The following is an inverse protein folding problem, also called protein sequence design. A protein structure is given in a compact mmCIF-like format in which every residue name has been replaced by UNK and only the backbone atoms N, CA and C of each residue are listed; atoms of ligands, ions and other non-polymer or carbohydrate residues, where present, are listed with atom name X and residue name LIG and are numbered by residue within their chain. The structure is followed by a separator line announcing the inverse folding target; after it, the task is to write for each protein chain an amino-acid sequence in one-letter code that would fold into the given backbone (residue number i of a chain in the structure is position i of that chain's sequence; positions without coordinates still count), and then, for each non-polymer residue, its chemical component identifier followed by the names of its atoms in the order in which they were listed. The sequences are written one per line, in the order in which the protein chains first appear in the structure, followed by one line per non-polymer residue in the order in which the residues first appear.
data_IF_602274819312
#
_entry.id   IF_602274819312
#
_cell.length_a   1.000
_cell.length_b   1.000
_cell.length_c   1.000
_cell.angle_alpha   90.00
_cell.angle_beta   90.00
_cell.angle_gamma   90.00
#
_symmetry.space_group_name_H-M   'P 1'
#
loop_
_entity.id
_entity.type
_entity.pdbx_description
1 polymer ?
#
# COMPACT_ATOMS: atom_id res chain seq x y z
N UNK A 1 17.46 6.10 5.02
CA UNK A 1 16.54 4.71 4.73
C UNK A 1 15.38 6.41 4.11
N UNK A 2 14.22 6.35 3.76
CA UNK A 2 13.50 7.08 2.49
C UNK A 2 12.39 6.92 3.17
N UNK A 3 11.68 8.35 3.48
CA UNK A 3 10.26 8.72 4.49
C UNK A 3 9.59 9.11 3.35
N UNK A 4 10.10 9.94 2.55
CA UNK A 4 9.26 10.88 1.40
C UNK A 4 9.93 11.50 0.68
N UNK A 5 11.12 10.81 0.31
CA UNK A 5 11.74 11.59 -0.79
C UNK A 5 11.82 10.29 -2.01
N UNK A 6 10.97 10.24 -2.87
CA UNK A 6 10.98 9.25 -3.69
C UNK A 6 11.95 9.38 -4.70
N UNK A 7 12.44 10.58 -5.33
CA UNK A 7 13.31 11.18 -6.53
C UNK A 7 14.38 10.51 -6.15
N UNK A 8 14.88 10.75 -4.73
CA UNK A 8 16.36 10.38 -4.15
C UNK A 8 16.71 8.72 -3.73
N UNK A 9 15.37 8.16 -3.53
CA UNK A 9 15.47 6.83 -3.33
C UNK A 9 15.25 6.07 -5.10
N UNK A 10 15.13 6.94 -6.03
CA UNK A 10 15.01 6.43 -7.44
C UNK A 10 16.38 6.70 -8.28
N UNK A 11 17.13 7.55 -7.42
CA UNK A 11 18.57 7.61 -7.83
C UNK A 11 19.17 6.70 -7.36
N UNK A 12 19.01 6.60 -6.08
CA UNK A 12 19.54 5.56 -5.68
C UNK A 12 20.10 4.01 -5.61
N UNK A 13 18.24 3.61 -6.18
CA UNK A 13 18.17 2.33 -6.81
C UNK A 13 19.10 2.06 -8.20
N UNK A 14 19.18 3.30 -9.56
CA UNK A 14 19.29 2.79 -10.36
C UNK A 14 20.53 2.97 -10.10
N UNK A 15 21.71 3.63 -9.37
CA UNK A 15 23.57 3.51 -8.59
C UNK A 15 23.60 2.65 -8.27
N UNK A 16 22.44 1.89 -7.83
CA UNK A 16 22.56 0.62 -6.79
C UNK A 16 23.52 1.11 -5.09
N UNK A 17 23.79 2.41 -4.84
CA UNK A 17 23.90 2.90 -4.13
C UNK A 17 23.00 2.10 -2.62
N UNK A 18 21.78 1.71 -2.74
CA UNK A 18 20.88 0.72 -1.63
C UNK A 18 21.56 -0.09 -1.08
N UNK A 19 22.26 -0.67 -0.06
CA UNK A 19 22.75 -1.81 0.17
C UNK A 19 21.95 -3.09 0.62
N UNK A 20 22.12 -4.24 0.46
CA UNK A 20 21.57 -5.61 1.25
C UNK A 20 21.26 -5.48 2.56
N UNK A 21 21.62 -4.82 3.05
CA UNK A 21 21.11 -4.40 4.85
C UNK A 21 20.01 -3.15 4.54
N UNK A 22 20.18 -2.46 4.07
CA UNK A 22 18.65 -1.74 3.49
C UNK A 22 17.25 -2.52 3.41
N UNK A 23 17.99 -3.25 2.10
CA UNK A 23 17.00 -4.15 1.45
C UNK A 23 16.21 -4.76 2.11
N UNK A 24 16.76 -5.72 3.48
CA UNK A 24 15.87 -6.15 4.09
C UNK A 24 15.61 -5.26 5.22
N UNK A 25 15.52 -4.50 5.18
CA UNK A 25 14.92 -3.09 6.27
C UNK A 25 13.95 -2.85 5.78
N UNK A 26 14.07 -2.31 4.45
CA UNK A 26 12.66 -2.08 4.26
C UNK A 26 11.52 -3.42 4.10
N UNK A 27 12.30 -4.60 3.77
CA UNK A 27 11.59 -5.20 3.73
C UNK A 27 10.16 -5.92 4.85
N UNK A 28 11.49 -5.92 5.79
CA UNK A 28 10.96 -6.15 7.02
C UNK A 28 10.17 -5.03 7.63
N UNK A 29 9.87 -3.78 7.42
CA UNK A 29 9.17 -2.44 8.00
C UNK A 29 7.45 -2.86 6.72
N UNK A 30 7.89 -3.08 5.69
CA UNK A 30 7.01 -2.88 4.94
C UNK A 30 5.84 -4.42 5.29
N UNK A 31 7.01 -5.72 5.58
CA UNK A 31 5.51 -7.06 5.92
C UNK A 31 5.07 -6.43 7.50
N UNK A 32 6.15 -6.36 8.27
CA UNK A 32 5.45 -5.47 9.45
C UNK A 32 4.35 -4.75 9.66
N UNK A 33 4.38 -3.46 8.80
CA UNK A 33 3.29 -2.71 8.78
C UNK A 33 2.11 -3.42 7.86
N UNK A 34 2.03 -4.33 6.87
CA UNK A 34 1.27 -5.04 6.37
C UNK A 34 0.50 -5.95 7.17
N UNK A 35 1.30 -6.67 8.36
CA UNK A 35 0.71 -7.48 9.12
C UNK A 35 0.19 -6.80 9.69
N UNK A 36 0.55 -5.89 10.41
CA UNK A 36 -0.19 -4.81 11.43
C UNK A 36 -1.86 -4.85 10.93
N UNK A 37 -1.75 -4.40 9.79
CA UNK A 37 -3.06 -3.63 9.30
C UNK A 37 -3.94 -4.92 8.93
N UNK A 38 -3.22 -6.12 8.63
CA UNK A 38 -3.79 -7.92 8.39
C UNK A 38 -4.58 -7.99 9.53
N UNK A 39 -3.94 -8.12 10.74
CA UNK A 39 -4.31 -8.46 11.92
C UNK A 39 -5.60 -7.90 12.59
N UNK A 40 -5.57 -6.16 12.44
CA UNK A 40 -6.65 -5.82 12.87
C UNK A 40 -7.76 -5.95 11.87
N UNK A 41 -7.65 -6.41 10.82
CA UNK A 41 -9.02 -6.59 9.78
C UNK A 41 -9.33 -8.34 10.29
N UNK A 42 -8.23 -9.34 10.71
CA UNK A 42 -9.02 -10.38 10.85
C UNK A 42 -9.12 -10.51 12.47
N UNK A 43 -8.98 -9.75 12.96
CA UNK A 43 -9.49 -9.58 14.48
C UNK A 43 -11.13 -9.16 13.95
N UNK A 44 -12.01 -8.75 13.54
CA UNK A 44 -12.85 -8.45 13.17
C UNK A 44 -13.67 -9.10 12.31
N UNK A 45 -13.60 -10.28 11.97
CA UNK A 45 -13.99 -11.18 11.31
C UNK A 45 -14.89 -11.99 11.59
N UNK A 46 -16.60 -11.29 11.98
CA UNK A 46 -17.35 -11.48 12.40
C UNK A 46 -18.52 -12.14 11.63
N UNK A 47 -18.44 -12.14 9.93
CA UNK A 47 -19.59 -12.20 9.43
C UNK A 47 -19.02 -12.81 8.15
N UNK A 48 -19.89 -13.51 7.25
CA UNK A 48 -19.39 -14.26 6.29
C UNK A 48 -19.15 -12.90 5.38
N UNK A 49 -19.93 -11.78 5.38
CA UNK A 49 -19.75 -10.62 4.11
C UNK A 49 -17.86 -10.30 4.72
N UNK A 50 -17.16 -9.87 5.95
CA UNK A 50 -16.15 -9.88 5.80
C UNK A 50 -15.39 -10.75 5.03
N UNK A 51 -15.52 -12.29 5.90
CA UNK A 51 -14.63 -13.43 4.77
C UNK A 51 -14.45 -12.80 3.24
N UNK A 52 -15.77 -13.34 2.87
CA UNK A 52 -15.22 -12.33 1.61
C UNK A 52 -14.65 -11.29 0.98
N UNK A 53 -14.43 -10.45 2.06
CA UNK A 53 -14.40 -8.84 1.49
C UNK A 53 -12.56 -9.43 1.87
N UNK A 54 -12.41 -9.90 3.20
CA UNK A 54 -10.63 -10.68 3.26
C UNK A 54 -9.97 -11.20 2.11
N UNK A 55 -11.26 -12.30 1.53
CA UNK A 55 -10.49 -12.94 0.47
C UNK A 55 -10.05 -11.85 -1.15
N UNK A 56 -11.32 -10.75 -1.19
CA UNK A 56 -11.24 -10.35 -2.71
C UNK A 56 -10.30 -9.45 -2.11
N UNK A 57 -9.52 -8.93 -0.89
CA UNK A 57 -8.31 -8.31 -0.92
C UNK A 57 -7.43 -8.85 -0.96
N UNK A 58 -7.04 -10.41 -0.50
CA UNK A 58 -5.77 -10.89 -0.93
C UNK A 58 -6.06 -11.27 -2.47
N UNK A 59 -6.46 -11.33 -3.14
CA UNK A 59 -6.76 -11.42 -4.84
C UNK A 59 -6.06 -10.13 -5.20
N UNK A 60 -6.54 -9.24 -4.67
CA UNK A 60 -6.22 -7.62 -5.45
C UNK A 60 -4.74 -7.30 -4.85
N UNK A 61 -4.59 -7.63 -3.42
CA UNK A 61 -2.61 -7.64 -3.07
C UNK A 61 -1.93 -8.70 -4.41
N UNK A 62 -2.99 -9.90 -4.56
CA UNK A 62 -1.74 -11.20 -5.72
C UNK A 62 -1.74 -10.05 -7.16
N UNK A 63 -2.93 -9.94 -7.34
CA UNK A 63 -2.79 -9.29 -8.42
C UNK A 63 -1.91 -7.96 -8.73
N UNK A 64 -1.83 -7.37 -8.17
CA UNK A 64 -1.86 -5.96 -7.43
C UNK A 64 0.33 -6.22 -7.66
N UNK A 65 0.92 -7.35 -6.56
CA UNK A 65 2.17 -7.72 -6.89
C UNK A 65 2.78 -8.03 -8.07
N UNK A 66 1.49 -9.27 -8.55
CA UNK A 66 2.16 -9.66 -10.01
C UNK A 66 1.59 -8.30 -10.95
N UNK A 67 0.80 -7.15 -11.45
CA UNK A 67 1.17 -6.28 -12.22
C UNK A 67 2.36 -5.40 -11.99
N UNK A 68 3.23 -5.05 -10.27
CA UNK A 68 3.96 -4.04 -10.39
C UNK A 68 5.20 -4.86 -11.11
N UNK A 69 5.29 -6.81 -11.20
CA UNK A 69 6.25 -7.63 -11.04
C UNK A 69 6.53 -7.64 -12.99
N UNK A 70 5.17 -7.51 -13.69
CA UNK A 70 5.01 -7.46 -14.71
C UNK A 70 5.68 -6.10 -15.14
N UNK A 71 5.74 -4.67 -14.74
CA UNK A 71 5.91 -4.28 -15.15
C UNK A 71 7.03 -3.34 -14.83
N UNK A 72 7.89 -4.40 -14.01
CA UNK A 72 9.56 -4.28 -13.53
C UNK A 72 10.58 -4.88 -14.69
N UNK A 73 11.00 -3.67 -15.27
CA UNK A 73 12.46 -3.59 -16.53
C UNK A 73 13.21 -4.40 -15.72
N UNK A 74 13.32 -4.93 -14.33
CA UNK A 74 14.36 -5.20 -13.19
C UNK A 74 14.26 -6.44 -12.51
N UNK A 75 13.74 -7.41 -13.38
CA UNK A 75 12.74 -8.62 -12.82
C UNK A 75 14.15 -8.75 -11.64
N UNK A 76 15.05 -9.33 -11.66
CA UNK A 76 16.20 -9.70 -10.65
C UNK A 76 16.51 -8.86 -9.82
N UNK A 77 15.97 -7.25 -9.60
CA UNK A 77 15.91 -6.35 -8.64
C UNK A 77 14.51 -6.48 -8.07
N UNK A 78 13.08 -7.01 -8.48
CA UNK A 78 12.17 -6.88 -8.42
C UNK A 78 11.56 -6.63 -6.77
N UNK A 79 12.60 -7.85 -5.82
CA UNK A 79 12.10 -7.55 -4.85
C UNK A 79 12.47 -6.14 -3.89
N UNK A 80 14.17 -6.14 -4.38
CA UNK A 80 14.66 -4.60 -3.63
C UNK A 80 13.32 -2.84 -4.46
N UNK A 81 13.05 -3.42 -5.54
CA UNK A 81 12.49 -2.40 -6.28
C UNK A 81 10.96 -2.02 -5.28
N UNK A 82 10.60 -3.51 -4.97
CA UNK A 82 9.04 -3.45 -4.88
C UNK A 82 9.35 -3.12 -3.38
N UNK A 83 10.22 -3.38 -2.41
CA UNK A 83 10.03 -3.31 -0.62
C UNK A 83 10.29 -1.58 -0.65
N UNK A 84 11.34 -0.95 -1.65
CA UNK A 84 11.86 0.18 -0.94
C UNK A 84 10.78 1.41 -1.80
N UNK A 85 10.08 1.41 -2.69
CA UNK A 85 9.01 2.30 -3.57
C UNK A 85 8.24 1.79 -3.10
N UNK A 86 7.41 0.32 -2.71
CA UNK A 86 5.94 0.36 -1.90
C UNK A 86 6.21 0.63 -0.62
N UNK A 87 6.96 0.77 0.34
CA UNK A 87 7.40 1.25 1.72
C UNK A 87 7.20 3.21 1.39
N UNK A 88 7.76 3.46 0.75
CA UNK A 88 7.29 5.17 -0.08
C UNK A 88 6.21 5.70 0.17
N UNK A 89 5.50 4.93 -0.79
CA UNK A 89 4.40 4.88 -0.86
C UNK A 89 3.17 4.89 0.27
N UNK A 90 3.12 3.47 0.64
CA UNK A 90 2.65 2.72 1.74
C UNK A 90 2.53 4.19 2.65
N UNK A 91 3.95 4.74 3.11
CA UNK A 91 3.82 5.53 4.17
C UNK A 91 2.95 6.95 3.65
N UNK A 92 3.09 7.31 2.65
CA UNK A 92 2.46 8.95 1.64
C UNK A 92 1.26 8.53 1.72
N UNK A 93 0.82 6.95 1.55
CA UNK A 93 -0.77 6.66 0.57
C UNK A 93 -1.80 6.30 2.59
N UNK A 94 -0.95 6.24 3.38
CA UNK A 94 -1.60 5.79 5.03
C UNK A 94 -1.58 7.49 5.60
N UNK A 95 -0.45 8.77 5.34
CA UNK A 95 -0.36 9.94 6.15
C UNK A 95 -1.80 10.55 5.29
N UNK A 96 -2.51 10.61 3.32
CA UNK A 96 -3.48 11.03 2.76
C UNK A 96 -4.63 10.07 3.24
N UNK A 97 -4.30 8.81 4.01
CA UNK A 97 -5.56 8.59 4.41
C UNK A 97 -6.69 8.43 5.62
N UNK A 98 -5.36 8.84 6.39
CA UNK A 98 -5.54 9.09 7.56
C UNK A 98 -6.26 10.66 7.07
N UNK A 99 -5.84 11.85 6.67
CA UNK A 99 -6.30 12.91 6.67
C UNK A 99 -7.96 13.18 6.27
N UNK A 100 -7.89 12.27 5.18
CA UNK A 100 -9.19 11.90 4.24
C UNK A 100 -9.86 11.39 4.83
N UNK A 101 -9.98 10.35 5.60
CA UNK A 101 -10.79 9.78 7.12
C UNK A 101 -10.93 11.13 7.83
N UNK A 102 -10.00 11.75 8.48
CA UNK A 102 -10.71 12.51 9.09
C UNK A 102 -11.67 13.64 8.66
N UNK A 103 -10.92 14.06 7.51
CA UNK A 103 -12.38 15.20 6.84
C UNK A 103 -13.41 14.57 6.33
N UNK A 104 -13.42 13.14 6.19
CA UNK A 104 -14.79 12.97 5.57
C UNK A 104 -15.50 12.56 7.53
N UNK A 105 -14.43 11.74 8.27
CA UNK A 105 -15.81 11.69 9.47
C UNK A 105 -16.36 12.95 9.82
N UNK A 106 -15.32 14.62 9.61
CA UNK A 106 -16.01 15.78 10.38
C UNK A 106 -17.24 16.23 9.24
N UNK A 107 -16.64 15.87 7.75
CA UNK A 107 -18.05 16.17 7.09
C UNK A 107 -19.25 15.64 7.02
N UNK A 108 -19.11 14.72 7.31
CA UNK A 108 -20.42 13.37 7.82
C UNK A 108 -21.04 14.01 8.87
N UNK A 109 -20.07 14.34 9.95
CA UNK A 109 -20.78 14.93 11.49
C UNK A 109 -21.53 16.09 11.10
N UNK A 110 -21.15 16.68 10.61
CA UNK A 110 -21.18 18.13 10.05
C UNK A 110 -22.82 17.79 9.46
N UNK A 111 -23.23 17.56 8.27
CA UNK A 111 -24.54 16.95 8.03
C UNK A 111 -25.35 15.98 8.48
N UNK A 112 -24.97 15.29 9.53
CA UNK A 112 -25.39 13.94 9.56
C UNK A 112 -25.71 12.91 8.79
N UNK A 113 -24.63 12.71 8.38
CA UNK A 113 -24.60 11.44 7.18
C UNK A 113 -23.66 10.48 7.94
N UNK A 114 -23.42 10.15 9.08
CA UNK A 114 -22.60 9.16 10.21
C UNK A 114 -23.34 7.62 9.50
N UNK A 115 -24.64 7.49 9.31
CA UNK A 115 -25.07 6.35 8.34
C UNK A 115 -23.99 5.57 7.40
N UNK A 116 -23.46 6.55 6.52
CA UNK A 116 -22.97 6.57 5.56
C UNK A 116 -21.24 5.83 5.68
N UNK A 117 -20.70 6.07 7.16
CA UNK A 117 -19.43 5.60 7.60
C UNK A 117 -19.93 4.13 8.43
N UNK A 118 -20.40 3.20 7.15
CA UNK A 118 -20.44 1.89 7.92
C UNK A 118 -18.69 1.06 7.76
N UNK A 119 -19.31 -0.18 8.76
CA UNK A 119 -17.62 -0.74 8.26
C UNK A 119 -17.79 -1.35 6.61
N UNK A 120 -18.71 -2.11 6.26
CA UNK A 120 -19.07 -2.06 4.77
C UNK A 120 -17.96 -1.13 4.01
N UNK A 121 -18.93 -0.11 3.92
CA UNK A 121 -18.27 1.31 3.39
C UNK A 121 -17.13 1.75 3.42
N UNK A 122 -16.17 1.38 4.52
CA UNK A 122 -15.03 1.40 5.09
C UNK A 122 -13.91 0.42 4.27
N UNK A 123 -14.72 -0.25 4.40
CA UNK A 123 -13.59 -1.67 3.24
C UNK A 123 -13.57 -2.14 2.31
N UNK A 124 -14.85 -1.24 1.46
CA UNK A 124 -14.85 -0.78 0.17
C UNK A 124 -13.91 0.25 -0.63
N UNK A 125 -14.01 1.39 0.61
CA UNK A 125 -13.09 2.90 0.07
C UNK A 125 -11.27 1.87 0.44
N UNK A 126 -11.19 1.10 0.78
CA UNK A 126 -10.17 0.40 1.56
C UNK A 126 -9.50 -0.03 0.21
N UNK A 127 -9.90 -1.11 -0.26
CA UNK A 127 -10.03 -1.96 -1.16
C UNK A 127 -10.10 -0.70 -2.96
N UNK A 128 -10.47 0.12 -2.50
CA UNK A 128 -10.01 0.91 -3.87
C UNK A 128 -8.78 1.55 -3.34
N UNK A 129 -8.53 2.27 -2.37
CA UNK A 129 -6.74 2.52 -2.33
C UNK A 129 -5.76 1.54 -2.40
N UNK A 130 -6.00 0.56 -2.06
CA UNK A 130 -5.36 -0.99 -2.59
C UNK A 130 -4.96 -0.67 -4.05
N UNK A 131 -5.92 -0.92 -4.23
CA UNK A 131 -5.90 -0.67 -5.96
C UNK A 131 -5.35 0.07 -6.66
N UNK A 132 -5.43 1.51 -6.21
CA UNK A 132 -4.70 2.41 -6.55
C UNK A 132 -3.69 2.88 -6.06
N UNK A 133 -3.22 2.29 -4.72
CA UNK A 133 -1.68 1.72 -4.44
C UNK A 133 -0.77 0.93 -5.17
N UNK A 134 -1.00 -0.07 -5.81
CA UNK A 134 -0.76 -1.26 -6.17
C UNK A 134 -0.42 -0.32 -7.71
N UNK A 135 -1.37 -0.13 -8.84
CA UNK A 135 -1.23 0.83 -9.61
C UNK A 135 -0.54 1.78 -9.66
N UNK A 136 0.15 2.28 -8.64
CA UNK A 136 0.99 3.44 -8.69
C UNK A 136 2.63 3.01 -8.41
N UNK A 137 2.38 1.67 -7.32
CA UNK A 137 4.09 1.25 -7.51
C UNK A 137 4.38 1.00 -8.61
N UNK A 138 3.37 0.06 -9.33
CA UNK A 138 3.93 -0.44 -10.69
C UNK A 138 4.55 0.24 -11.35
N UNK A 139 3.51 1.42 -11.65
CA UNK A 139 3.80 2.73 -12.44
C UNK A 139 5.46 3.33 -12.10
N UNK A 140 5.66 3.31 -10.76
CA UNK A 140 6.58 4.12 -9.89
C UNK A 140 8.05 3.19 -10.52
N UNK A 141 7.68 1.34 -10.51
CA UNK A 141 9.18 0.61 -10.42
C UNK A 141 9.02 0.79 -12.25
N UNK A 142 8.09 0.64 -13.28
CA UNK A 142 8.02 0.73 -14.32
C UNK A 142 9.02 1.86 -14.89
N UNK A 143 8.96 2.92 -14.23
CA UNK A 143 9.81 3.97 -14.97
C UNK A 143 11.27 4.00 -14.05
N UNK A 144 11.75 3.14 -13.34
CA UNK A 144 12.75 2.76 -13.08
C UNK A 144 13.68 2.60 -14.26
N UNK A 145 14.65 3.32 -14.68
CA UNK A 145 16.01 3.08 -15.64
C UNK A 145 16.52 1.46 -15.93
N UNK A 146 16.49 1.31 -16.56
CA UNK A 146 17.51 -0.36 -16.52
C UNK A 146 19.02 -0.11 -17.20
#
# INVERSE_FOLDING_TARGET
MYFWKIKQLKEDIVENSITPNDTSLYLILFLLLYLTLFVQAIIQIHSLWNIQMVIVQVIISVLGIMYAYYNSKRKVFFIKDFSSVGWVFLLRSLFFMSIGMLNLYAMTSLFGLEELFTAKNAIIVAMIFEILLYWRIGSHIASLKS
#
